data_IF_424351610339
#
_entry.id   IF_424351610339
#
_cell.length_a   1.000
_cell.length_b   1.000
_cell.length_c   1.000
_cell.angle_alpha   90.00
_cell.angle_beta   90.00
_cell.angle_gamma   90.00
#
_symmetry.space_group_name_H-M   'P 1'
#
loop_
_entity.id
_entity.type
_entity.pdbx_description
1 polymer ?
#
# COMPACT_ATOMS: atom_id res chain seq x y z
N UNK A 1 -27.76 -16.26 -41.74
CA UNK A 1 -26.96 -15.15 -41.64
C UNK A 1 -26.74 -14.47 -40.78
N UNK A 2 -25.97 -14.52 -39.60
CA UNK A 2 -26.11 -13.39 -38.61
C UNK A 2 -24.67 -12.97 -39.16
N UNK A 3 -24.44 -11.53 -39.07
CA UNK A 3 -23.18 -10.66 -39.41
C UNK A 3 -22.29 -10.55 -38.35
N UNK A 4 -21.21 -10.64 -38.62
CA UNK A 4 -20.16 -10.47 -37.24
C UNK A 4 -19.97 -8.98 -37.39
N UNK A 5 -20.69 -8.41 -36.77
CA UNK A 5 -19.92 -6.51 -35.51
C UNK A 5 -18.64 -6.94 -35.31
N UNK A 6 -17.41 -6.81 -35.96
CA UNK A 6 -16.35 -7.03 -35.47
C UNK A 6 -16.45 -5.54 -34.47
N UNK A 7 -16.25 -5.33 -33.22
CA UNK A 7 -16.17 -4.03 -32.75
C UNK A 7 -14.44 -3.82 -32.43
N UNK A 8 -14.43 -2.99 -33.07
CA UNK A 8 -13.20 -2.74 -33.33
C UNK A 8 -13.01 -1.95 -31.87
N UNK A 9 -11.90 -2.26 -30.63
CA UNK A 9 -11.51 -2.24 -29.44
C UNK A 9 -10.14 -1.72 -30.18
N UNK A 10 -10.61 0.05 -30.08
CA UNK A 10 -9.51 1.23 -29.84
C UNK A 10 -8.79 1.04 -28.55
N UNK A 11 -7.89 0.43 -28.49
CA UNK A 11 -7.21 0.57 -27.03
C UNK A 11 -7.21 1.34 -26.34
N UNK A 12 -8.24 2.14 -25.59
CA UNK A 12 -7.72 3.29 -24.91
C UNK A 12 -7.07 3.03 -24.10
N UNK A 13 -5.95 4.03 -24.24
CA UNK A 13 -5.02 4.40 -22.88
C UNK A 13 -5.29 4.12 -21.39
N UNK A 14 -4.93 3.09 -20.80
CA UNK A 14 -5.19 2.90 -19.59
C UNK A 14 -4.83 3.35 -18.46
N UNK A 15 -4.54 4.60 -18.30
CA UNK A 15 -3.59 4.61 -17.16
C UNK A 15 -3.94 6.34 -15.79
N UNK A 16 -5.81 5.58 -15.90
CA UNK A 16 -5.97 6.81 -14.91
C UNK A 16 -5.94 6.38 -13.50
N UNK A 17 -5.66 7.43 -12.22
CA UNK A 17 -5.30 7.32 -11.41
C UNK A 17 -6.99 8.09 -11.04
N UNK A 18 -7.86 6.89 -10.15
CA UNK A 18 -8.58 7.51 -9.83
C UNK A 18 -9.16 7.66 -8.38
N UNK A 19 -9.59 9.01 -8.05
CA UNK A 19 -9.12 9.40 -6.57
C UNK A 19 -11.12 9.16 -6.53
N UNK A 20 -11.47 8.76 -4.87
CA UNK A 20 -13.04 8.43 -4.62
C UNK A 20 -12.45 9.15 -2.77
N UNK A 21 -13.93 9.58 -3.15
CA UNK A 21 -14.08 10.02 -1.60
C UNK A 21 -15.13 9.19 -1.21
N UNK A 22 -14.60 8.51 0.33
CA UNK A 22 -15.36 7.62 1.01
C UNK A 22 -16.32 8.32 1.76
N UNK A 23 -17.70 8.20 2.20
CA UNK A 23 -18.60 9.08 3.13
C UNK A 23 -18.97 7.23 3.89
N UNK A 24 -18.53 6.78 5.45
CA UNK A 24 -18.52 5.93 5.70
C UNK A 24 -19.75 6.55 7.00
N UNK A 25 -20.93 5.51 7.45
CA UNK A 25 -21.66 5.27 8.40
C UNK A 25 -21.59 4.05 8.87
N UNK A 26 -22.08 3.80 10.33
CA UNK A 26 -21.66 2.66 11.04
C UNK A 26 -22.89 1.31 10.34
N UNK A 27 -23.16 1.34 9.55
CA UNK A 27 -23.59 0.95 8.73
C UNK A 27 -23.38 0.17 7.19
N UNK A 28 -22.75 1.69 6.41
CA UNK A 28 -22.70 1.67 5.08
C UNK A 28 -21.23 2.57 4.65
N UNK A 29 -20.79 2.02 3.64
CA UNK A 29 -19.80 3.27 3.06
C UNK A 29 -19.80 3.23 1.42
N UNK A 30 -20.52 4.25 1.63
CA UNK A 30 -20.67 4.64 -0.13
C UNK A 30 -19.10 5.05 -0.75
N UNK A 31 -18.98 5.15 -1.98
CA UNK A 31 -17.98 5.81 -2.65
C UNK A 31 -18.86 6.29 -3.58
N UNK A 32 -18.18 8.02 -3.78
CA UNK A 32 -18.28 9.03 -4.59
C UNK A 32 -17.38 9.15 -5.44
N UNK A 33 -17.47 8.46 -6.84
CA UNK A 33 -16.01 9.02 -7.57
C UNK A 33 -16.06 10.70 -7.99
N UNK A 34 -14.95 11.25 -8.06
CA UNK A 34 -14.76 12.54 -8.56
C UNK A 34 -14.08 11.76 -10.46
N UNK A 35 -14.78 12.88 -11.21
CA UNK A 35 -13.98 12.56 -12.15
C UNK A 35 -12.63 12.54 -12.56
N UNK A 36 -12.18 12.02 -13.13
CA UNK A 36 -11.03 11.98 -13.70
C UNK A 36 -10.27 13.25 -13.87
N UNK A 37 -8.96 13.23 -13.21
CA UNK A 37 -7.87 14.40 -13.72
C UNK A 37 -7.24 14.16 -15.16
N UNK A 38 -7.67 15.43 -16.33
CA UNK A 38 -7.89 14.95 -17.13
C UNK A 38 -6.23 15.52 -18.36
N UNK A 39 -5.52 15.44 -17.02
CA UNK A 39 -4.24 16.06 -17.49
C UNK A 39 -3.46 15.49 -17.20
N UNK A 40 -3.12 13.75 -16.88
CA UNK A 40 -2.15 13.26 -16.72
C UNK A 40 -1.20 13.10 -18.48
N UNK A 41 -0.17 13.78 -18.20
CA UNK A 41 1.02 12.97 -19.00
C UNK A 41 1.91 12.18 -18.04
N UNK A 42 0.75 10.83 -18.81
CA UNK A 42 1.81 9.35 -18.18
C UNK A 42 2.55 9.15 -17.81
N UNK A 43 3.41 10.09 -16.84
CA UNK A 43 4.73 9.57 -16.07
C UNK A 43 4.83 9.08 -14.77
N UNK A 44 3.78 9.12 -13.94
CA UNK A 44 3.59 9.23 -12.46
C UNK A 44 3.44 7.51 -12.11
N UNK A 45 4.50 6.83 -10.79
CA UNK A 45 4.39 5.24 -11.14
C UNK A 45 3.71 5.32 -9.75
N UNK A 46 4.04 5.82 -8.74
CA UNK A 46 3.80 5.55 -7.24
C UNK A 46 2.83 6.75 -6.98
N UNK A 47 1.68 6.58 -5.83
CA UNK A 47 1.24 7.37 -5.79
C UNK A 47 0.95 7.28 -4.05
N UNK A 48 1.23 8.19 -2.97
CA UNK A 48 1.11 7.70 -1.75
C UNK A 48 0.48 8.91 -1.08
N UNK A 49 -0.24 8.83 0.22
CA UNK A 49 -0.81 9.91 1.02
C UNK A 49 0.15 11.01 1.33
N UNK A 50 -0.01 12.33 1.23
CA UNK A 50 0.86 12.94 1.29
C UNK A 50 0.65 13.59 3.20
N UNK A 51 1.51 14.87 3.47
CA UNK A 51 1.69 15.41 4.73
C UNK A 51 0.18 15.53 5.91
N UNK A 52 -0.81 16.24 4.87
CA UNK A 52 -1.75 16.21 5.14
C UNK A 52 -3.20 15.64 5.18
N UNK A 53 -4.33 16.03 5.46
CA UNK A 53 -5.90 15.94 4.95
C UNK A 53 -5.77 16.30 3.62
N UNK A 54 -6.03 14.94 2.63
CA UNK A 54 -6.39 15.81 1.28
C UNK A 54 -4.82 16.08 0.43
N UNK A 55 -4.44 15.41 0.88
CA UNK A 55 -2.82 15.60 0.18
C UNK A 55 -2.37 14.12 -0.55
N UNK A 56 -1.41 14.45 -1.60
CA UNK A 56 -1.14 13.26 -2.34
C UNK A 56 0.22 13.25 -2.40
N UNK A 57 1.01 12.05 -2.25
CA UNK A 57 2.47 12.73 -3.20
C UNK A 57 2.45 11.37 -4.34
N UNK A 58 2.89 12.28 -5.66
CA UNK A 58 3.18 10.90 -7.10
C UNK A 58 4.53 11.51 -7.34
N UNK A 59 4.92 10.31 -7.04
CA UNK A 59 6.51 9.65 -7.35
C UNK A 59 6.64 9.47 -8.87
N UNK A 60 7.37 9.92 -9.40
CA UNK A 60 7.94 9.86 -11.32
C UNK A 60 9.14 8.69 -11.28
N UNK A 61 9.44 7.24 -11.23
CA UNK A 61 10.37 6.97 -11.10
C UNK A 61 11.62 6.93 -12.43
N UNK A 62 10.78 7.51 -13.72
CA UNK A 62 12.05 7.57 -15.28
C UNK A 62 12.65 9.28 -14.93
N UNK A 63 12.09 10.06 -14.72
CA UNK A 63 12.56 11.51 -14.28
C UNK A 63 12.53 12.03 -12.83
N UNK A 64 12.67 10.86 -12.27
CA UNK A 64 13.52 10.77 -10.52
C UNK A 64 12.92 12.05 -9.39
N UNK A 65 11.55 12.43 -10.17
CA UNK A 65 11.20 13.93 -9.16
C UNK A 65 9.83 13.40 -8.38
N UNK A 66 9.58 13.68 -7.20
CA UNK A 66 8.11 13.77 -6.57
C UNK A 66 7.39 15.10 -6.76
N UNK A 67 6.02 15.46 -6.40
CA UNK A 67 5.28 16.07 -6.31
C UNK A 67 4.77 15.94 -5.16
N UNK A 68 4.39 16.92 -4.27
CA UNK A 68 3.05 16.92 -2.80
C UNK A 68 1.93 17.97 -3.75
N UNK A 69 0.92 17.16 -3.55
CA UNK A 69 -0.21 17.90 -4.50
C UNK A 69 -1.49 18.03 -3.41
N UNK A 70 -2.53 18.95 -3.77
CA UNK A 70 -3.56 19.15 -2.90
C UNK A 70 -5.10 18.99 -3.59
N UNK A 71 -5.64 18.35 -3.17
CA UNK A 71 -7.02 17.73 -3.41
C UNK A 71 -8.13 18.12 -2.55
N UNK A 72 -8.65 19.32 -3.56
CA UNK A 72 -9.85 19.87 -3.17
C UNK A 72 -11.02 19.15 -3.01
N UNK A 73 -12.55 19.07 -2.82
CA UNK A 73 -13.60 18.40 -2.11
C UNK A 73 -14.61 18.09 -3.12
N UNK A 74 -13.86 18.90 -4.28
CA UNK A 74 -14.75 18.72 -5.46
C UNK A 74 -14.00 17.95 -6.48
N UNK A 75 -12.57 17.49 -5.86
CA UNK A 75 -11.71 16.68 -6.73
C UNK A 75 -10.65 17.48 -7.91
N UNK A 76 -10.64 18.50 -7.52
CA UNK A 76 -9.72 19.20 -8.20
C UNK A 76 -7.81 19.40 -7.60
N UNK A 77 -7.50 19.74 -8.45
CA UNK A 77 -5.73 19.38 -7.92
C UNK A 77 -5.11 20.74 -8.01
N UNK A 78 -4.04 20.66 -7.15
CA UNK A 78 -3.11 21.84 -7.46
C UNK A 78 -1.32 21.45 -6.69
N UNK A 79 -0.53 21.60 -7.28
CA UNK A 79 1.07 21.23 -6.95
C UNK A 79 1.25 22.16 -5.91
N UNK A 80 1.69 21.86 -4.43
CA UNK A 80 2.14 22.69 -3.34
C UNK A 80 3.64 22.32 -3.62
N UNK A 81 4.40 21.09 -3.35
CA UNK A 81 5.59 21.25 -3.92
C UNK A 81 6.00 20.42 -5.07
N UNK A 82 7.26 20.76 -5.76
CA UNK A 82 8.12 19.89 -6.21
C UNK A 82 9.52 19.65 -6.13
N UNK A 83 10.01 18.23 -5.58
CA UNK A 83 11.42 17.95 -5.29
C UNK A 83 11.86 17.41 -6.39
N UNK A 84 12.69 17.50 -7.58
CA UNK A 84 14.05 16.82 -8.29
C UNK A 84 14.96 15.94 -8.16
N UNK A 85 15.35 15.26 -8.82
CA UNK A 85 17.03 14.50 -8.48
C UNK A 85 16.87 13.87 -7.32
N UNK A 86 14.99 13.44 -6.96
CA UNK A 86 14.96 12.21 -5.98
C UNK A 86 15.84 11.10 -6.03
N UNK A 87 16.47 10.33 -7.57
CA UNK A 87 17.32 9.52 -8.14
C UNK A 87 16.24 8.20 -7.82
N UNK A 88 17.11 7.00 -8.43
CA UNK A 88 16.83 5.81 -9.37
C UNK A 88 16.19 4.63 -7.85
N UNK A 89 14.76 5.32 -7.23
CA UNK A 89 14.17 4.55 -6.62
C UNK A 89 12.73 3.41 -7.29
N UNK A 90 12.58 2.64 -6.72
CA UNK A 90 11.47 1.34 -7.03
C UNK A 90 10.25 1.84 -6.46
N UNK A 91 9.81 1.91 -5.14
CA UNK A 91 9.06 1.87 -3.96
C UNK A 91 9.45 3.82 -3.30
N UNK A 92 8.43 3.72 -3.09
CA UNK A 92 8.05 5.08 -1.88
C UNK A 92 7.00 4.33 -1.08
N UNK A 93 7.48 4.71 0.15
CA UNK A 93 6.42 4.41 1.82
C UNK A 93 6.12 6.21 2.44
N UNK A 94 4.69 5.65 2.82
CA UNK A 94 4.44 6.67 4.11
C UNK A 94 4.43 5.77 4.72
N UNK A 95 5.40 7.04 6.17
CA UNK A 95 5.26 6.58 7.50
C UNK A 95 5.95 8.36 8.48
N UNK A 96 5.92 7.31 10.01
CA UNK A 96 6.40 8.20 10.59
C UNK A 96 8.00 8.02 10.63
N UNK A 97 9.15 8.81 10.28
CA UNK A 97 10.41 8.03 9.48
C UNK A 97 11.29 9.20 11.00
N UNK A 98 11.01 10.69 10.62
CA UNK A 98 11.58 11.63 11.36
C UNK A 98 11.53 11.83 12.52
N UNK A 99 9.68 12.21 13.00
CA UNK A 99 9.57 12.40 14.28
C UNK A 99 8.40 12.08 14.49
N UNK A 100 7.70 12.38 16.14
CA UNK A 100 5.98 12.63 16.07
C UNK A 100 5.27 13.47 16.22
N UNK A 101 5.41 14.10 14.88
CA UNK A 101 4.22 14.58 14.18
C UNK A 101 2.86 14.11 13.42
N UNK A 102 2.25 14.36 13.41
CA UNK A 102 1.42 13.66 12.55
C UNK A 102 1.00 14.07 11.41
N UNK A 103 2.16 13.98 10.93
CA UNK A 103 2.50 14.32 9.69
C UNK A 103 3.36 12.75 9.25
N UNK A 104 2.96 12.37 8.61
CA UNK A 104 3.85 11.71 7.59
C UNK A 104 4.35 11.77 6.44
N UNK A 105 5.80 11.13 6.90
CA UNK A 105 7.09 11.48 5.88
C UNK A 105 7.01 10.40 4.95
N UNK A 106 7.98 10.64 3.99
CA UNK A 106 8.79 9.43 2.63
C UNK A 106 9.69 9.04 3.17
N UNK A 107 10.11 7.98 2.60
CA UNK A 107 11.00 6.66 2.44
C UNK A 107 10.97 6.23 1.03
N UNK A 108 11.71 6.52 0.53
CA UNK A 108 11.87 6.07 -0.97
C UNK A 108 12.97 4.91 -0.88
N UNK A 109 12.82 3.61 -1.79
CA UNK A 109 13.47 2.45 -1.70
C UNK A 109 13.91 1.83 -2.77
N UNK A 110 15.17 1.28 -3.06
CA UNK A 110 15.07 0.75 -4.33
C UNK A 110 15.59 -1.15 -3.82
N UNK A 111 15.06 -1.57 -4.33
CA UNK A 111 14.69 -3.11 -4.12
C UNK A 111 15.77 -3.72 -4.70
N UNK A 112 16.57 -3.44 -5.72
CA UNK A 112 17.70 -4.21 -6.41
C UNK A 112 19.26 -3.85 -5.59
N UNK A 113 19.14 -2.66 -5.09
CA UNK A 113 20.62 -2.06 -4.34
C UNK A 113 20.88 -1.86 -3.20
N UNK A 114 19.24 -1.49 -2.60
CA UNK A 114 18.87 -1.86 -0.76
C UNK A 114 19.23 -0.27 -0.86
N UNK A 115 19.21 0.79 -1.55
CA UNK A 115 19.45 2.47 -1.47
C UNK A 115 18.14 2.79 -0.61
N UNK A 116 17.82 3.80 0.73
CA UNK A 116 16.59 4.12 1.11
C UNK A 116 17.39 5.39 1.18
N UNK A 117 16.39 6.33 0.74
CA UNK A 117 16.17 7.57 0.99
C UNK A 117 15.01 8.69 1.72
N UNK A 118 14.89 9.03 2.82
CA UNK A 118 13.93 9.61 3.39
C UNK A 118 14.02 10.83 3.43
N UNK A 119 12.66 11.92 3.13
CA UNK A 119 12.39 13.27 3.15
C UNK A 119 11.65 13.48 4.49
N UNK A 120 11.85 14.30 5.07
CA UNK A 120 10.59 14.49 6.10
C UNK A 120 9.37 15.58 5.62
N UNK A 121 8.29 15.43 5.94
CA UNK A 121 7.01 16.31 5.24
C UNK A 121 6.49 17.56 6.30
N UNK A 122 6.04 18.54 5.32
CA UNK A 122 5.49 19.42 6.19
C UNK A 122 3.73 19.73 6.17
N UNK A 123 3.57 20.44 6.75
CA UNK A 123 2.03 20.57 6.59
C UNK A 123 1.91 21.47 5.38
N UNK A 124 2.46 22.19 5.34
CA UNK A 124 2.34 23.16 3.64
C UNK A 124 2.96 22.55 2.29
N UNK A 125 2.99 20.67 2.28
CA UNK A 125 3.63 19.92 1.13
C UNK A 125 4.90 20.58 0.71
N UNK A 126 6.19 21.19 1.83
CA UNK A 126 7.27 21.09 1.65
C UNK A 126 7.87 19.35 2.03
N UNK A 127 9.02 19.55 1.54
CA UNK A 127 10.13 18.45 1.89
C UNK A 127 11.17 18.65 2.35
N UNK A 128 11.97 18.01 3.00
CA UNK A 128 13.68 18.42 4.12
C UNK A 128 14.24 17.17 3.91
N UNK A 129 14.91 17.43 2.64
CA UNK A 129 15.68 16.02 3.33
C UNK A 129 16.66 15.91 4.24
N UNK A 130 15.80 14.32 4.66
CA UNK A 130 17.00 14.08 5.92
C UNK A 130 18.43 13.19 5.68
N UNK A 131 18.34 11.94 5.02
CA UNK A 131 19.51 10.98 5.08
C UNK A 131 19.04 10.14 4.05
N UNK A 132 20.48 9.95 3.34
CA UNK A 132 20.44 8.30 2.79
C UNK A 132 21.04 7.30 3.60
N UNK A 133 20.63 6.21 3.03
CA UNK A 133 21.51 5.09 3.46
C UNK A 133 21.22 3.34 3.19
N UNK A 134 22.45 2.92 2.49
CA UNK A 134 22.47 1.91 1.92
C UNK A 134 22.02 0.47 2.68
N UNK A 135 20.89 0.15 3.27
CA UNK A 135 20.58 -1.06 3.64
C UNK A 135 22.04 -2.10 2.82
N UNK A 136 21.91 -3.41 4.01
CA UNK A 136 22.86 -4.54 3.09
C UNK A 136 21.92 -4.86 2.54
N UNK A 137 22.71 -4.86 1.03
CA UNK A 137 21.62 -5.33 -0.22
C UNK A 137 21.42 -7.15 0.23
N UNK A 138 20.57 -7.55 -0.42
CA UNK A 138 20.26 -8.95 -0.43
C UNK A 138 21.17 -9.88 -0.83
N UNK A 139 21.37 -11.05 0.29
CA UNK A 139 22.87 -11.76 0.38
C UNK A 139 23.22 -12.64 -0.69
N UNK A 140 22.05 -13.15 -1.90
CA UNK A 140 22.29 -13.81 -3.12
C UNK A 140 22.49 -13.08 -4.51
N UNK A 141 22.45 -11.81 -4.14
CA UNK A 141 22.15 -10.73 -4.82
C UNK A 141 20.59 -10.89 -5.55
N UNK A 142 20.08 -9.71 -6.10
CA UNK A 142 18.83 -9.67 -6.63
C UNK A 142 17.95 -8.56 -6.07
N UNK A 143 16.49 -8.56 -6.07
CA UNK A 143 16.09 -7.26 -5.16
C UNK A 143 14.94 -8.06 -4.34
N UNK A 144 14.64 -7.51 -3.17
CA UNK A 144 13.73 -7.38 -2.89
C UNK A 144 12.20 -7.22 -3.35
N UNK A 145 11.45 -8.28 -2.98
CA UNK A 145 9.60 -8.45 -3.74
C UNK A 145 9.17 -7.39 -3.19
N UNK A 146 8.56 -7.13 -1.85
CA UNK A 146 8.27 -6.62 -0.97
C UNK A 146 8.95 -5.07 0.26
N UNK A 147 8.85 -4.28 0.02
CA UNK A 147 9.09 -3.36 1.47
C UNK A 147 7.39 -2.71 1.67
N UNK A 148 7.61 -2.92 3.34
CA UNK A 148 6.47 -2.34 4.07
C UNK A 148 7.37 -1.19 5.39
N UNK A 149 6.32 -0.37 5.77
CA UNK A 149 6.93 -0.15 6.97
C UNK A 149 5.30 0.33 8.22
N UNK A 150 5.25 0.19 9.48
CA UNK A 150 4.81 0.38 10.24
C UNK A 150 4.95 0.36 11.78
N UNK A 151 4.20 0.95 12.87
CA UNK A 151 4.77 0.94 14.36
C UNK A 151 4.49 -0.01 14.93
N UNK A 152 6.22 -0.47 15.09
CA UNK A 152 6.12 -1.79 16.09
C UNK A 152 7.17 -1.48 17.33
N UNK A 153 6.30 -0.35 17.80
CA UNK A 153 6.49 -0.53 19.13
C UNK A 153 8.01 1.02 19.70
N UNK A 154 8.34 1.41 18.70
CA UNK A 154 9.19 2.41 18.57
C UNK A 154 8.88 3.82 19.51
N UNK A 155 9.72 4.39 19.84
CA UNK A 155 9.54 5.62 20.89
C UNK A 155 9.12 6.66 19.98
N UNK A 156 8.61 7.42 19.95
CA UNK A 156 7.50 8.53 19.14
C UNK A 156 6.87 8.09 18.18
N UNK A 157 6.31 6.97 17.68
CA UNK A 157 5.45 6.66 17.20
C UNK A 157 6.03 6.13 15.93
N UNK A 158 7.26 5.78 16.08
CA UNK A 158 8.27 5.90 14.69
C UNK A 158 8.08 4.44 13.93
N UNK A 159 8.28 4.60 12.48
CA UNK A 159 7.84 3.60 12.03
C UNK A 159 8.98 2.80 11.56
N UNK A 160 9.14 1.03 11.98
CA UNK A 160 9.86 0.53 11.05
C UNK A 160 9.62 0.13 9.81
N UNK A 161 10.72 -0.61 9.36
CA UNK A 161 10.55 -1.28 7.78
C UNK A 161 10.54 -2.35 8.18
N UNK A 162 9.45 -3.08 7.34
CA UNK A 162 9.77 -4.82 7.18
C UNK A 162 10.45 -4.95 5.34
N UNK A 163 11.21 -5.94 5.09
CA UNK A 163 11.61 -6.21 3.99
C UNK A 163 11.18 -8.07 3.35
N UNK A 164 10.90 -7.67 2.60
CA UNK A 164 10.34 -9.59 2.35
C UNK A 164 11.19 -9.75 0.70
N UNK A 165 11.56 -11.08 0.36
CA UNK A 165 12.14 -11.10 -0.15
C UNK A 165 11.80 -12.90 -0.47
N UNK A 166 10.60 -13.22 -2.20
CA UNK A 166 9.63 -14.43 -1.99
C UNK A 166 10.62 -15.38 -2.45
N UNK A 167 11.42 -15.02 -3.32
CA UNK A 167 12.58 -16.07 -4.05
C UNK A 167 13.25 -17.06 -3.03
N UNK A 168 14.08 -16.02 -1.91
CA UNK A 168 14.58 -16.81 -0.85
C UNK A 168 13.71 -17.52 0.50
N UNK A 169 12.22 -16.48 0.76
CA UNK A 169 11.76 -16.95 1.81
C UNK A 169 12.28 -15.72 2.93
N UNK A 170 12.73 -14.45 2.99
CA UNK A 170 13.51 -14.19 3.95
C UNK A 170 12.91 -12.58 4.48
N UNK A 171 12.16 -12.52 5.33
CA UNK A 171 12.14 -11.37 5.52
C UNK A 171 13.39 -10.57 6.81
N UNK A 172 13.40 -9.08 6.64
CA UNK A 172 14.25 -8.23 7.66
C UNK A 172 13.41 -7.16 8.08
N UNK A 173 13.61 -6.90 9.98
CA UNK A 173 13.10 -5.59 10.08
C UNK A 173 14.40 -4.47 10.47
N UNK A 174 14.25 -3.36 10.34
CA UNK A 174 15.03 -2.31 10.56
C UNK A 174 14.14 -1.35 11.06
N UNK A 175 14.46 -0.75 12.75
CA UNK A 175 14.14 0.06 13.08
C UNK A 175 15.44 1.11 12.90
N UNK A 176 14.70 2.57 13.23
CA UNK A 176 15.20 3.77 12.76
C UNK A 176 16.30 3.82 14.02
N UNK A 177 17.10 4.06 13.91
CA UNK A 177 18.28 4.66 15.53
C UNK A 177 18.21 5.78 14.91
N UNK A 178 17.01 6.70 15.76
CA UNK A 178 17.15 8.35 16.07
C UNK A 178 18.31 9.06 16.51
N UNK A 179 19.37 8.82 17.02
CA UNK A 179 20.38 9.58 17.30
C UNK A 179 21.60 9.39 16.03
N UNK A 180 21.62 8.61 14.99
CA UNK A 180 22.00 8.22 13.76
C UNK A 180 21.69 8.66 12.57
N UNK A 181 20.41 8.77 12.86
CA UNK A 181 19.99 8.89 11.80
C UNK A 181 19.69 7.94 10.25
N UNK A 182 19.74 6.83 11.09
CA UNK A 182 19.93 5.39 10.20
C UNK A 182 19.13 4.01 10.55
N UNK A 183 19.04 3.79 9.33
CA UNK A 183 18.41 2.33 10.13
C UNK A 183 19.16 0.94 10.27
N UNK A 184 18.87 0.52 11.53
CA UNK A 184 19.76 -0.91 12.03
C UNK A 184 18.85 -1.96 12.05
N UNK A 185 19.49 -3.11 11.62
CA UNK A 185 18.62 -4.59 11.47
C UNK A 185 18.53 -5.27 13.22
N UNK A 186 16.97 -5.56 13.16
CA UNK A 186 16.31 -5.56 14.71
C UNK A 186 15.96 -7.26 14.81
N UNK A 187 14.96 -7.70 13.62
CA UNK A 187 14.64 -8.94 13.31
C UNK A 187 15.13 -9.51 12.14
N UNK A 188 14.98 -10.96 12.04
CA UNK A 188 15.43 -11.82 10.54
C UNK A 188 14.60 -12.79 10.41
N UNK A 189 13.74 -13.42 9.95
CA UNK A 189 13.05 -14.45 9.76
C UNK A 189 13.42 -15.01 8.23
N UNK A 190 13.43 -16.24 8.30
CA UNK A 190 13.91 -17.40 7.59
C UNK A 190 13.44 -18.41 6.51
N UNK A 191 12.72 -18.68 5.86
CA UNK A 191 11.79 -20.08 5.51
C UNK A 191 10.37 -19.56 5.68
N UNK A 192 10.22 -17.95 5.19
CA UNK A 192 8.73 -17.95 5.12
C UNK A 192 8.50 -19.15 3.82
N UNK A 193 7.07 -18.75 3.40
CA UNK A 193 6.59 -19.05 2.88
C UNK A 193 6.75 -18.25 1.30
N UNK A 194 6.84 -18.80 0.63
CA UNK A 194 7.31 -18.08 -0.84
C UNK A 194 6.57 -17.62 -1.90
N UNK A 195 5.42 -17.55 -2.03
CA UNK A 195 4.23 -17.21 -2.37
C UNK A 195 3.17 -16.19 -2.29
N UNK A 196 3.90 -14.93 -1.36
CA UNK A 196 2.84 -13.85 -0.58
C UNK A 196 3.63 -12.63 -1.93
N UNK A 197 2.45 -12.63 -2.53
CA UNK A 197 2.20 -11.35 -3.23
C UNK A 197 2.30 -10.14 -2.82
N UNK A 198 1.46 -9.75 -1.66
CA UNK A 198 1.33 -8.53 -0.63
C UNK A 198 1.65 -8.85 0.43
N UNK A 199 2.35 -7.60 0.89
CA UNK A 199 2.47 -7.70 2.85
C UNK A 199 1.81 -5.98 3.15
N UNK A 200 0.46 -5.86 3.73
CA UNK A 200 -0.54 -4.85 3.84
C UNK A 200 -0.42 -4.98 5.12
N UNK A 201 0.31 -3.32 5.65
CA UNK A 201 0.28 -3.08 7.07
C UNK A 201 -1.43 -2.72 7.55
N UNK A 202 -1.57 -2.60 8.81
CA UNK A 202 -2.61 -1.84 9.57
C UNK A 202 -2.95 -2.70 11.15
N UNK A 203 -3.55 -1.95 11.77
CA UNK A 203 -3.74 -2.41 13.17
C UNK A 203 -4.69 -3.61 13.18
N UNK A 204 -4.69 -4.41 13.13
CA UNK A 204 -5.54 -5.82 13.06
C UNK A 204 -6.04 -6.39 14.30
N UNK A 205 -5.48 -6.44 15.19
CA UNK A 205 -6.07 -6.89 16.71
C UNK A 205 -6.55 -5.62 17.64
N UNK A 206 -6.14 -4.34 17.28
CA UNK A 206 -6.69 -3.13 17.96
C UNK A 206 -5.81 -2.98 19.16
N UNK A 207 -4.41 -3.33 18.99
CA UNK A 207 -3.53 -3.45 20.19
C UNK A 207 -2.61 -1.46 19.55
N UNK A 208 -3.13 -1.54 18.85
CA UNK A 208 -2.24 -0.12 18.33
C UNK A 208 -0.93 -0.44 18.02
N UNK A 209 -0.70 -1.22 17.71
CA UNK A 209 0.42 -1.67 17.17
C UNK A 209 0.50 -2.26 15.36
N UNK A 210 1.51 -1.80 14.40
CA UNK A 210 0.85 -2.45 13.15
C UNK A 210 1.20 -4.03 13.06
N UNK A 211 0.50 -4.55 12.41
CA UNK A 211 0.12 -5.76 12.25
C UNK A 211 0.09 -5.84 10.75
N UNK A 212 -0.07 -7.39 10.22
CA UNK A 212 0.32 -7.41 8.91
C UNK A 212 -0.99 -8.66 8.26
N UNK A 213 -1.19 -7.85 6.90
CA UNK A 213 -1.80 -9.35 5.82
C UNK A 213 -0.45 -9.59 4.96
N UNK A 214 -0.63 -10.70 4.88
CA UNK A 214 0.55 -11.63 4.27
C UNK A 214 -0.95 -12.12 2.86
N UNK A 215 -1.15 -11.42 1.55
CA UNK A 215 -2.05 -12.24 0.75
C UNK A 215 -1.24 -12.89 -0.70
N UNK A 216 -1.66 -13.79 -0.98
CA UNK A 216 -1.42 -14.87 -2.09
C UNK A 216 -2.24 -15.16 -2.80
N UNK A 217 -2.24 -14.06 -3.94
CA UNK A 217 -3.73 -14.11 -5.05
C UNK A 217 -3.85 -15.62 -5.89
N UNK A 218 -2.75 -16.37 -5.69
CA UNK A 218 -2.86 -18.07 -6.39
C UNK A 218 -3.34 -18.73 -5.44
N UNK A 219 -3.68 -18.04 -4.80
CA UNK A 219 -4.50 -19.27 -3.24
C UNK A 219 -3.27 -20.25 -2.54
N UNK A 220 -3.73 -20.47 -1.72
CA UNK A 220 -3.06 -21.76 -0.48
C UNK A 220 -3.08 -23.02 -0.78
N UNK A 221 -2.60 -23.88 -1.20
CA UNK A 221 -2.79 -25.43 -1.61
C UNK A 221 -4.28 -25.75 -1.90
N UNK A 222 -3.82 -26.30 -2.90
CA UNK A 222 -5.55 -26.94 -3.14
C UNK A 222 -6.22 -27.56 -2.18
N UNK A 223 -7.22 -27.12 -1.58
CA UNK A 223 -8.05 -28.32 -0.85
C UNK A 223 -8.92 -29.33 -1.85
N UNK A 224 -9.34 -30.07 -1.19
CA UNK A 224 -9.38 -31.50 -2.66
C UNK A 224 -11.39 -30.92 -2.62
N UNK A 225 -11.62 -29.78 -2.11
CA UNK A 225 -12.86 -29.03 -2.32
C UNK A 225 -12.67 -27.98 -3.29
N UNK A 226 -13.26 -28.11 -4.85
CA UNK A 226 -12.92 -26.96 -5.61
C UNK A 226 -13.26 -25.50 -5.59
N UNK A 227 -13.08 -25.33 -4.30
CA UNK A 227 -13.15 -23.87 -4.20
C UNK A 227 -11.74 -22.67 -4.56
N UNK A 228 -11.57 -22.55 -5.64
CA UNK A 228 -9.94 -21.34 -5.78
C UNK A 228 -10.36 -20.16 -4.99
N UNK A 229 -9.75 -20.02 -4.12
CA UNK A 229 -9.54 -18.70 -3.42
C UNK A 229 -8.65 -18.43 -3.43
N UNK A 230 -8.15 -16.51 -2.51
CA UNK A 230 -6.62 -16.05 -2.51
C UNK A 230 -6.45 -16.59 -0.68
N UNK A 231 -5.29 -16.87 -0.73
CA UNK A 231 -4.91 -17.22 0.87
C UNK A 231 -4.21 -15.92 1.52
N UNK A 232 -5.36 -15.44 2.62
CA UNK A 232 -5.04 -14.17 3.27
C UNK A 232 -4.03 -14.76 5.20
N UNK A 233 -3.07 -14.37 5.66
CA UNK A 233 -3.01 -14.41 6.27
C UNK A 233 -2.75 -13.03 6.75
N UNK A 234 -3.21 -13.23 8.57
CA UNK A 234 -2.89 -11.94 9.56
C UNK A 234 -2.08 -12.32 10.40
N UNK A 235 -1.12 -11.33 10.87
CA UNK A 235 0.24 -11.58 11.89
C UNK A 235 0.19 -10.48 12.36
N UNK A 236 0.59 -10.62 13.67
CA UNK A 236 1.48 -9.31 15.00
C UNK A 236 3.23 -9.38 15.12
N UNK A 237 3.59 -9.01 14.91
CA UNK A 237 5.12 -8.54 15.21
C UNK A 237 5.02 -8.30 17.00
N UNK A 238 4.11 -7.21 16.63
CA UNK A 238 4.33 -6.42 18.13
C UNK A 238 6.03 -5.85 18.59
N UNK A 239 5.79 -5.09 19.64
CA UNK A 239 7.47 -4.44 19.73
C UNK A 239 8.63 -5.64 20.01
N UNK A 240 8.32 -6.46 20.03
CA UNK A 240 9.23 -7.64 20.42
C UNK A 240 9.85 -8.19 19.07
N UNK A 241 9.16 -8.26 18.10
CA UNK A 241 9.30 -8.45 16.63
C UNK A 241 9.13 -10.24 16.51
N UNK A 242 8.28 -10.92 17.26
CA UNK A 242 7.87 -12.03 17.60
C UNK A 242 6.55 -12.72 16.76
N UNK A 243 6.88 -12.72 15.65
CA UNK A 243 5.49 -13.46 14.92
C UNK A 243 4.65 -14.08 15.68
N UNK A 244 3.45 -13.98 15.47
CA UNK A 244 2.11 -14.24 16.35
C UNK A 244 0.94 -14.43 15.21
N UNK A 245 0.49 -15.67 14.81
CA UNK A 245 -0.73 -15.84 13.33
C UNK A 245 -1.49 -14.73 14.57
N UNK A 246 -2.66 -13.88 14.09
CA UNK A 246 -4.02 -13.14 14.80
C UNK A 246 -5.04 -14.62 13.97
N UNK A 247 -4.72 -14.44 12.69
CA UNK A 247 -5.99 -15.59 11.64
C UNK A 247 -5.42 -16.01 10.59
N UNK A 248 -5.88 -16.75 10.08
CA UNK A 248 -5.90 -17.44 8.40
C UNK A 248 -6.95 -17.97 8.35
N UNK A 249 -7.19 -17.85 6.62
CA UNK A 249 -8.02 -18.36 5.66
C UNK A 249 -7.41 -18.48 4.45
N UNK A 250 -8.37 -19.66 3.68
CA UNK A 250 -7.92 -19.91 2.48
C UNK A 250 -8.79 -20.16 1.28
N UNK A 251 -10.02 -19.89 1.95
CA UNK A 251 -11.50 -20.08 1.21
C UNK A 251 -11.97 -18.62 0.94
N UNK A 252 -12.18 -17.56 1.47
CA UNK A 252 -12.78 -16.75 1.19
C UNK A 252 -12.56 -15.23 0.63
N UNK A 253 -11.16 -15.53 0.59
CA UNK A 253 -10.19 -13.90 0.18
C UNK A 253 -10.86 -14.69 -1.68
N UNK A 254 -10.77 -13.21 -2.25
CA UNK A 254 -10.86 -13.17 -3.77
C UNK A 254 -9.44 -13.72 -4.50
N UNK A 255 -9.39 -14.63 -5.49
CA UNK A 255 -8.82 -14.63 -5.92
C UNK A 255 -8.74 -14.19 -7.32
N UNK A 256 -7.56 -13.29 -7.53
CA UNK A 256 -8.02 -12.67 -9.00
C UNK A 256 -6.20 -12.44 -9.53
N UNK A 257 -5.64 -12.22 -10.89
CA UNK A 257 -4.18 -11.81 -11.28
C UNK A 257 -4.10 -10.56 -11.17
N UNK A 258 -4.98 -9.33 -10.86
CA UNK A 258 -4.45 -7.86 -10.07
C UNK A 258 -5.45 -7.55 -9.21
N UNK A 259 -4.92 -8.31 -7.83
CA UNK A 259 -6.11 -7.60 -6.55
C UNK A 259 -5.12 -6.37 -6.09
N UNK A 260 -5.74 -5.47 -5.67
CA UNK A 260 -5.52 -4.04 -4.93
C UNK A 260 -5.98 -4.35 -3.34
N UNK A 261 -5.07 -4.50 -2.65
CA UNK A 261 -5.75 -4.41 -1.36
C UNK A 261 -5.48 -3.23 -0.04
N UNK A 262 -6.33 -2.31 0.00
CA UNK A 262 -6.53 -1.28 0.34
C UNK A 262 -6.69 -1.26 2.47
N UNK A 263 -5.98 -0.69 3.06
CA UNK A 263 -6.47 -0.64 4.33
C UNK A 263 -6.88 0.55 4.65
N UNK A 264 -7.58 0.18 5.78
CA UNK A 264 -8.43 2.13 6.09
C UNK A 264 -9.67 1.09 7.41
N UNK A 265 -10.27 2.41 8.04
CA UNK A 265 -11.54 1.97 8.97
C UNK A 265 -12.17 2.58 8.55
N UNK A 266 -13.11 1.17 7.59
CA UNK A 266 -14.14 1.35 6.99
C UNK A 266 -15.47 1.32 7.87
N UNK A 267 -15.52 0.34 8.44
CA UNK A 267 -16.38 -0.40 9.56
C UNK A 267 -16.62 0.93 10.87
N UNK A 268 -15.39 2.25 11.06
CA UNK A 268 -15.29 3.30 12.04
C UNK A 268 -15.23 2.18 13.28
N UNK A 269 -14.75 1.12 14.10
CA UNK A 269 -14.49 0.54 15.13
C UNK A 269 -12.60 0.33 15.12
N UNK A 270 -11.94 1.16 14.40
CA UNK A 270 -10.38 1.44 14.68
C UNK A 270 -9.99 0.58 14.44
N UNK A 271 -10.49 -1.02 14.15
CA UNK A 271 -9.47 -1.80 13.41
C UNK A 271 -9.49 -1.44 11.97
N UNK A 272 -8.35 -1.95 11.71
CA UNK A 272 -8.16 -2.11 10.37
C UNK A 272 -9.10 -3.23 9.68
N UNK A 273 -10.10 -2.54 8.70
CA UNK A 273 -10.76 -3.29 7.52
C UNK A 273 -9.78 -2.90 5.95
N UNK A 274 -10.64 -4.01 5.12
CA UNK A 274 -9.76 -3.84 3.90
C UNK A 274 -11.13 -3.24 2.67
N UNK A 275 -10.89 -2.46 1.74
CA UNK A 275 -11.30 -2.43 0.47
C UNK A 275 -10.12 -3.50 -0.27
N UNK A 276 -11.28 -4.57 -0.90
CA UNK A 276 -10.45 -5.45 -2.35
C UNK A 276 -10.82 -5.48 -2.83
N UNK A 277 -10.08 -4.65 -4.06
CA UNK A 277 -10.53 -4.39 -5.51
C UNK A 277 -9.65 -5.18 -6.31
N UNK A 278 -10.21 -5.77 -7.62
CA UNK A 278 -10.44 -6.42 -8.38
C UNK A 278 -10.42 -6.37 -9.98
N UNK A 279 -9.16 -5.67 -10.03
CA UNK A 279 -8.97 -5.32 -11.45
C UNK A 279 -9.35 -5.80 -12.49
N UNK A 280 -9.38 -7.39 -12.78
CA UNK A 280 -9.71 -8.11 -13.82
C UNK A 280 -11.13 -8.00 -14.28
N UNK A 281 -12.16 -7.76 -12.91
CA UNK A 281 -13.40 -7.45 -12.72
C UNK A 281 -14.12 -6.47 -13.37
N UNK A 282 -13.46 -5.42 -12.36
CA UNK A 282 -13.26 -3.81 -11.85
C UNK A 282 -14.61 -3.75 -10.84
N UNK A 283 -14.73 -5.06 -9.78
CA UNK A 283 -15.49 -4.78 -8.90
C UNK A 283 -14.20 -4.36 -7.19
N UNK A 284 -15.15 -3.64 -6.21
CA UNK A 284 -14.40 -3.32 -5.58
C UNK A 284 -15.17 -4.26 -4.11
N UNK A 285 -14.44 -4.74 -3.09
CA UNK A 285 -15.57 -5.07 -1.97
C UNK A 285 -14.45 -4.54 -0.86
N UNK A 286 -15.71 -4.29 0.02
CA UNK A 286 -15.10 -4.07 1.64
C UNK A 286 -15.36 -5.50 2.79
N UNK A 287 -14.10 -5.24 3.32
CA UNK A 287 -13.88 -6.68 4.06
C UNK A 287 -14.01 -5.88 5.59
N UNK A 288 -15.07 -6.02 6.39
CA UNK A 288 -15.02 -5.42 7.48
C UNK A 288 -14.53 -6.49 8.82
N UNK A 289 -13.33 -5.79 9.41
CA UNK A 289 -13.08 -7.10 10.54
C UNK A 289 -13.99 -6.89 11.72
N UNK A 290 -14.69 -8.21 12.00
CA UNK A 290 -15.70 -8.23 12.86
C UNK A 290 -14.48 -8.65 14.38
N UNK A 291 -13.14 -8.53 14.55
CA UNK A 291 -12.55 -9.12 15.67
C UNK A 291 -11.67 -9.58 15.12
N UNK A 292 -10.42 -9.23 16.13
CA UNK A 292 -9.37 -10.49 16.00
C UNK A 292 -8.61 -11.02 14.54
N UNK A 293 -8.43 -10.40 13.70
CA UNK A 293 -8.30 -10.53 11.86
C UNK A 293 -9.26 -11.78 11.24
N UNK A 294 -10.75 -11.63 11.38
CA UNK A 294 -11.94 -12.19 11.32
C UNK A 294 -12.57 -11.03 10.34
N UNK A 295 -12.86 -11.65 9.00
CA UNK A 295 -13.09 -10.06 8.02
C UNK A 295 -14.37 -10.91 7.55
N UNK A 296 -15.75 -10.07 7.33
CA UNK A 296 -16.88 -10.18 6.66
C UNK A 296 -16.78 -9.14 4.91
N UNK A 297 -17.02 -9.65 4.27
CA UNK A 297 -17.70 -8.73 3.19
C UNK A 297 -19.02 -8.23 3.39
N UNK A 298 -19.00 -6.91 2.99
CA UNK A 298 -20.38 -6.11 3.04
C UNK A 298 -20.84 -5.79 1.85
N UNK A 299 -20.23 -5.13 1.15
CA UNK A 299 -20.49 -4.34 -0.37
C UNK A 299 -19.80 -4.34 -1.68
N UNK A 300 -20.21 -4.51 -2.14
CA UNK A 300 -19.36 -4.82 -3.84
C UNK A 300 -20.18 -3.36 -4.95
N UNK A 301 -19.25 -2.82 -4.92
CA UNK A 301 -19.83 -1.61 -5.92
C UNK A 301 -18.68 -2.01 -7.21
N UNK A 302 -19.38 -2.13 -8.27
CA UNK A 302 -18.95 -2.32 -9.90
C UNK A 302 -17.92 -0.71 -10.07
N UNK A 303 -17.23 -0.54 -10.08
CA UNK A 303 -16.70 0.96 -10.77
C UNK A 303 -16.04 0.56 -12.29
N UNK A 304 -16.78 -0.42 -12.68
CA UNK A 304 -16.61 -0.36 -14.83
C UNK A 304 -15.39 -0.16 -15.58
N UNK A 305 -14.13 0.62 -14.04
CA UNK A 305 -12.81 0.29 -15.20
C UNK A 305 -11.61 -0.32 -14.69
N UNK A 306 -10.33 -0.32 -15.61
CA UNK A 306 -9.27 -0.81 -14.78
C UNK A 306 -8.79 0.47 -13.43
N UNK A 307 -8.43 0.14 -12.80
CA UNK A 307 -8.02 0.74 -11.76
C UNK A 307 -6.10 0.55 -11.11
N UNK A 308 -5.51 1.46 -11.57
CA UNK A 308 -4.20 1.26 -10.97
C UNK A 308 -3.89 1.87 -10.05
N UNK A 309 -4.55 2.41 -9.41
CA UNK A 309 -3.88 3.16 -7.80
C UNK A 309 -5.45 3.34 -7.09
N UNK A 310 -5.75 2.85 -6.03
CA UNK A 310 -6.68 3.52 -4.84
C UNK A 310 -6.15 4.78 -3.80
N UNK A 311 -7.33 5.56 -3.63
CA UNK A 311 -6.44 6.20 -2.71
C UNK A 311 -7.95 6.68 -1.97
N UNK A 312 -7.18 6.95 -0.39
CA UNK A 312 -8.75 6.62 -0.06
C UNK A 312 -8.57 7.75 1.21
N UNK A 313 -9.21 8.89 1.55
CA UNK A 313 -9.30 9.90 2.60
C UNK A 313 -10.13 9.72 3.63
N UNK A 314 -10.30 9.23 4.69
CA UNK A 314 -11.14 9.56 5.64
C UNK A 314 -11.08 11.20 6.26
N UNK A 315 -12.50 11.63 6.34
CA UNK A 315 -13.12 13.09 6.97
C UNK A 315 -12.26 13.07 8.78
N UNK A 316 -12.31 12.06 9.41
CA UNK A 316 -12.05 11.54 10.77
C UNK A 316 -10.59 11.46 11.46
N UNK A 317 -9.70 12.51 10.49
CA UNK A 317 -8.42 12.36 10.85
C UNK A 317 -7.81 10.66 11.16
N UNK A 318 -8.15 9.59 10.87
CA UNK A 318 -7.48 8.08 10.70
C UNK A 318 -6.90 8.26 9.26
N UNK A 319 -5.44 8.42 9.53
CA UNK A 319 -4.34 9.02 8.21
C UNK A 319 -4.11 7.41 8.19
N UNK A 320 -5.04 6.30 7.19
CA UNK A 320 -3.90 5.51 6.38
C UNK A 320 -5.05 4.89 5.32
N UNK A 321 -4.29 4.68 4.17
CA UNK A 321 -4.37 4.38 3.19
C UNK A 321 -3.48 4.72 1.80
N UNK A 322 -2.23 3.73 1.66
CA UNK A 322 -1.76 3.69 0.45
C UNK A 322 -1.39 2.24 -0.17
N UNK A 323 -1.59 1.90 -1.24
CA UNK A 323 -1.20 -0.01 -1.48
C UNK A 323 -0.32 0.69 -2.57
N UNK A 324 0.55 -0.47 -2.59
CA UNK A 324 1.62 -0.44 -3.65
C UNK A 324 1.21 -1.03 -4.19
N UNK A 325 0.96 -0.80 -5.75
CA UNK A 325 1.44 -1.32 -6.93
C UNK A 325 0.30 -0.80 -8.19
N UNK A 326 1.20 -0.75 -9.24
CA UNK A 326 0.69 -0.15 -10.21
C UNK A 326 0.18 -1.45 -10.83
N UNK A 327 -0.91 -2.08 -11.90
CA UNK A 327 -1.02 -2.88 -12.22
C UNK A 327 -0.52 -3.04 -13.81
N UNK A 328 0.55 -2.01 -13.76
CA UNK A 328 1.03 -2.45 -15.27
C UNK A 328 2.27 -3.28 -14.81
N UNK A 329 2.34 -4.45 -15.82
CA UNK A 329 3.14 -5.38 -15.89
C UNK A 329 4.68 -4.38 -16.15
N UNK A 330 5.62 -5.21 -15.50
CA UNK A 330 7.00 -5.24 -15.34
C UNK A 330 7.14 -5.33 -16.68
N UNK A 331 7.47 -4.62 -17.81
CA UNK A 331 8.00 -4.75 -18.93
C UNK A 331 9.64 -5.28 -18.69
N UNK A 332 9.66 -6.68 -19.40
CA UNK A 332 11.14 -7.12 -19.40
C UNK A 332 12.19 -6.73 -20.04
#
# INVERSE_FOLDING_TARGET
>A
MAGVLASSHVAQADTNVKVFTTSATSTTTNFTGFSAYNDWNKIYHRVVTGPAANTAVFYNRYDYYFRVMHINSAGGYSTLSTVFDVGEFDEVLTGNFVGATAIKDLLFFNRATGWVKVYELHANGQATYRFSQRLPPMPSGGKWDIITSGYLGQSQYRDDILLYNKTEGVAKFYRLNSTSSSFAPVASYWGWQRNWDQIVPGDINGDSYTDFLFYNQDGGSRSSSAVVSGHAKFVSFGSNFNLQTISETVTTWPMAAHVMIVPGNFGGDSKTDFLVYNADQGTGTFWWNTGAGQYAAKTTSTCGCLVVSIWISTQSGHREAGTKRSAIPDES
#
